data_IF_316656724787
#
_entry.id   IF_316656724787
#
_cell.length_a   1.000
_cell.length_b   1.000
_cell.length_c   1.000
_cell.angle_alpha   90.00
_cell.angle_beta   90.00
_cell.angle_gamma   90.00
#
_symmetry.space_group_name_H-M   'P 1'
#
loop_
_entity.id
_entity.type
_entity.pdbx_description
1 polymer ?
#
# COMPACT_ATOMS: atom_id res chain seq x y z
N UNK A 1 -25.60 -10.59 5.41
CA UNK A 1 -25.16 -10.64 6.26
C UNK A 1 -23.57 -10.36 5.81
N UNK A 2 -23.62 -9.03 5.88
CA UNK A 2 -21.83 -8.79 5.07
C UNK A 2 -21.14 -8.70 6.69
N UNK A 3 -19.71 -9.20 6.51
CA UNK A 3 -18.77 -9.41 7.43
C UNK A 3 -18.26 -7.75 7.53
N UNK A 4 -18.37 -7.24 8.51
CA UNK A 4 -18.21 -5.93 8.84
C UNK A 4 -16.57 -6.24 8.95
N UNK A 5 -15.56 -6.08 7.75
CA UNK A 5 -13.95 -6.47 7.93
C UNK A 5 -13.61 -5.08 8.52
N UNK A 6 -13.72 -4.86 9.70
CA UNK A 6 -13.00 -3.99 11.13
C UNK A 6 -12.24 -4.76 11.44
N UNK A 7 -10.63 -4.96 10.60
CA UNK A 7 -9.37 -5.24 11.14
C UNK A 7 -9.35 -4.23 12.01
N UNK A 8 -9.16 -4.35 13.21
CA UNK A 8 -8.11 -2.98 14.03
C UNK A 8 -7.26 -2.56 13.20
N UNK A 9 -7.44 -0.69 13.05
CA UNK A 9 -6.70 -0.18 11.99
C UNK A 9 -4.59 -1.02 12.79
N UNK A 10 -3.93 -1.05 11.90
CA UNK A 10 -2.79 -1.22 12.46
C UNK A 10 -2.53 -0.35 13.35
N UNK A 11 -1.35 -0.28 14.20
CA UNK A 11 -1.05 0.86 15.13
C UNK A 11 -0.49 1.83 14.74
N UNK A 12 -0.53 2.83 13.75
CA UNK A 12 0.18 3.55 13.54
C UNK A 12 -0.94 4.36 12.13
N UNK A 13 -0.22 5.53 11.28
CA UNK A 13 -0.59 6.25 10.31
C UNK A 13 -0.77 5.53 8.90
N UNK A 14 -1.47 5.45 8.36
CA UNK A 14 -1.66 5.10 6.88
C UNK A 14 -0.98 5.99 6.31
N UNK A 15 -0.26 4.87 5.11
CA UNK A 15 0.42 5.61 4.47
C UNK A 15 -0.36 6.12 3.29
N UNK A 16 -0.65 6.79 2.24
CA UNK A 16 -1.46 6.63 1.46
C UNK A 16 -0.67 7.67 0.00
N UNK A 17 -0.29 6.61 -0.82
CA UNK A 17 0.36 7.58 -2.10
C UNK A 17 -0.83 7.60 -3.36
N UNK A 18 -0.98 8.61 -3.79
CA UNK A 18 -2.19 9.60 -4.40
C UNK A 18 -0.85 9.42 -5.90
N UNK A 19 -1.49 9.09 -6.82
CA UNK A 19 -1.37 8.67 -8.18
C UNK A 19 0.12 8.28 -8.49
N UNK A 20 0.73 7.31 -7.48
CA UNK A 20 1.58 6.99 -8.00
C UNK A 20 2.13 6.74 -9.35
N UNK A 21 3.58 6.78 -10.31
CA UNK A 21 3.74 6.71 -11.15
C UNK A 21 4.39 5.63 -11.53
N UNK A 22 5.20 4.82 -10.52
CA UNK A 22 6.42 3.58 -10.72
C UNK A 22 5.85 2.53 -9.67
N UNK A 23 5.53 1.62 -9.68
CA UNK A 23 5.89 0.01 -8.99
C UNK A 23 6.69 -0.06 -7.92
N UNK A 24 8.37 0.55 -8.87
CA UNK A 24 9.52 0.22 -8.14
C UNK A 24 9.37 1.49 -6.59
N UNK A 25 8.46 2.84 -7.03
CA UNK A 25 8.30 3.76 -6.04
C UNK A 25 7.56 2.69 -5.18
N UNK A 26 6.78 2.59 -5.37
CA UNK A 26 5.31 1.85 -4.36
C UNK A 26 6.24 0.91 -3.51
N UNK A 27 7.00 -0.10 -4.04
CA UNK A 27 7.96 -0.98 -3.24
C UNK A 27 9.29 -0.31 -2.54
N UNK A 28 9.26 0.31 -2.45
CA UNK A 28 10.70 1.20 -2.04
C UNK A 28 10.08 2.00 -0.45
N UNK A 29 8.92 2.78 -0.43
CA UNK A 29 7.81 3.27 0.40
C UNK A 29 7.46 2.23 1.08
N UNK A 30 6.95 0.88 0.98
CA UNK A 30 6.68 -0.47 1.39
C UNK A 30 7.62 -0.65 2.21
N UNK A 31 9.13 -0.94 1.94
CA UNK A 31 10.50 -1.12 2.44
C UNK A 31 10.64 0.02 3.75
N UNK A 32 10.59 1.08 3.28
CA UNK A 32 10.68 2.35 4.33
C UNK A 32 9.34 1.79 5.47
N UNK A 33 8.89 1.63 5.21
CA UNK A 33 7.24 1.42 6.25
C UNK A 33 8.04 0.20 7.15
N UNK A 34 8.07 -1.23 6.12
CA UNK A 34 8.39 -1.93 7.13
C UNK A 34 9.65 -2.08 8.03
N UNK A 35 10.77 -0.85 7.67
CA UNK A 35 11.44 -0.46 8.58
C UNK A 35 11.38 0.20 9.82
N UNK A 36 10.24 0.89 9.46
CA UNK A 36 9.87 2.12 10.72
C UNK A 36 8.22 1.40 11.36
N UNK A 37 8.31 0.22 10.91
CA UNK A 37 6.93 -0.55 11.78
C UNK A 37 5.72 0.13 11.21
N UNK A 38 5.55 0.38 10.08
CA UNK A 38 4.46 1.21 9.17
C UNK A 38 3.57 -0.23 8.54
N UNK A 39 2.28 -0.48 8.79
CA UNK A 39 1.78 -1.90 8.03
C UNK A 39 0.70 -1.39 7.03
N UNK A 40 0.45 -0.33 7.05
CA UNK A 40 -1.20 0.35 6.54
C UNK A 40 -0.75 0.99 5.29
N UNK A 41 -0.76 0.75 3.64
CA UNK A 41 -0.10 1.18 2.54
C UNK A 41 -1.94 1.25 2.32
N UNK A 42 -2.09 2.66 1.04
CA UNK A 42 -3.62 2.60 0.55
C UNK A 42 -2.59 3.45 -0.82
N UNK A 43 -2.99 3.03 -1.50
CA UNK A 43 -3.05 3.06 -3.14
C UNK A 43 -4.27 4.00 -3.45
N UNK A 44 -4.10 5.77 -3.97
CA UNK A 44 -5.26 6.15 -4.75
C UNK A 44 -4.79 6.36 -6.29
N UNK A 45 -5.63 5.49 -7.03
CA UNK A 45 -5.24 6.06 -8.73
C UNK A 45 -3.85 5.33 -9.30
N UNK A 46 -3.17 4.34 -8.83
CA UNK A 46 -1.87 3.99 -9.46
C UNK A 46 -1.68 4.14 -10.51
N UNK A 47 -1.10 4.60 -11.57
CA UNK A 47 -0.88 5.09 -12.98
C UNK A 47 -0.75 3.58 -13.51
N UNK A 48 0.40 3.13 -13.41
CA UNK A 48 0.43 1.64 -13.80
C UNK A 48 -0.44 0.69 -13.33
N UNK A 49 -1.61 0.73 -12.51
CA UNK A 49 -2.47 -0.03 -11.54
C UNK A 49 -1.92 -1.22 -10.33
N UNK A 50 -2.96 -1.88 -10.08
CA UNK A 50 -2.27 -3.15 -9.21
C UNK A 50 -2.99 -4.19 -9.42
N UNK A 51 -2.37 -5.36 -8.98
CA UNK A 51 -0.95 -5.53 -8.52
C UNK A 51 0.45 -4.90 -9.37
N UNK A 52 1.33 -4.94 -8.65
CA UNK A 52 2.41 -4.73 -9.49
C UNK A 52 3.54 -5.06 -8.68
N UNK A 53 4.02 -6.71 -9.68
CA UNK A 53 5.58 -7.42 -9.87
C UNK A 53 6.56 -6.74 -9.87
N UNK A 54 6.64 -5.45 -10.09
CA UNK A 54 7.69 -3.88 -9.58
C UNK A 54 7.84 -3.72 -8.72
N UNK A 55 6.43 -3.07 -7.52
CA UNK A 55 5.93 -2.99 -6.33
C UNK A 55 6.65 -4.12 -5.67
N UNK A 56 6.33 -5.41 -6.15
CA UNK A 56 6.93 -6.67 -5.03
C UNK A 56 8.48 -6.95 -5.01
N UNK A 57 9.11 -6.66 -6.28
CA UNK A 57 10.61 -6.58 -6.23
C UNK A 57 11.11 -5.66 -5.34
N UNK A 58 10.66 -4.84 -5.48
CA UNK A 58 11.35 -3.22 -4.91
C UNK A 58 10.70 -3.46 -3.79
N UNK A 59 10.12 -4.20 -3.03
CA UNK A 59 10.07 -3.87 -1.95
C UNK A 59 10.92 -4.32 -0.63
N UNK A 60 11.84 -5.64 -0.98
CA UNK A 60 12.88 -6.40 -0.37
C UNK A 60 12.89 -6.70 1.04
N UNK A 61 11.71 -7.74 0.74
CA UNK A 61 10.72 -8.96 1.97
C UNK A 61 9.91 -7.67 2.80
N UNK A 62 9.70 -6.54 2.15
CA UNK A 62 8.66 -5.95 2.56
C UNK A 62 7.24 -6.57 1.91
N UNK A 63 7.07 -7.61 1.73
CA UNK A 63 5.96 -8.28 0.88
C UNK A 63 4.43 -8.24 1.71
N UNK A 64 4.57 -8.51 2.67
CA UNK A 64 3.50 -8.22 3.27
C UNK A 64 2.64 -6.52 3.34
N UNK A 65 3.75 -5.67 3.20
CA UNK A 65 2.71 -4.36 3.42
C UNK A 65 2.38 -4.29 1.79
N UNK A 66 3.16 -4.83 0.61
CA UNK A 66 2.35 -4.83 -0.65
C UNK A 66 1.06 -5.89 -0.73
N UNK A 67 1.08 -7.56 0.08
CA UNK A 67 -0.15 -7.22 -0.23
C UNK A 67 -1.25 -7.11 0.48
N UNK A 68 -0.99 -6.24 1.42
CA UNK A 68 -2.41 -5.86 2.26
C UNK A 68 -2.73 -4.21 1.66
N UNK A 69 -1.71 -4.21 0.32
CA UNK A 69 -1.94 -3.06 0.11
C UNK A 69 -3.72 -2.30 -0.77
N UNK A 70 -3.99 -1.56 -0.06
CA UNK A 70 -5.60 -1.11 -0.42
C UNK A 70 -5.76 -0.18 -1.68
N UNK A 71 -6.19 -0.58 -3.04
CA UNK A 71 -6.25 0.33 -3.77
C UNK A 71 -8.13 1.07 -3.80
N UNK A 72 -7.76 2.68 -4.05
CA UNK A 72 -8.76 3.21 -4.26
C UNK A 72 -8.84 3.81 -5.95
N UNK A 73 -10.16 4.21 -6.16
CA UNK A 73 -10.30 4.87 -6.84
C UNK A 73 -9.95 6.98 -7.07
N UNK A 74 -10.57 7.25 -6.01
CA UNK A 74 -10.27 8.66 -5.66
C UNK A 74 -9.50 8.87 -4.27
N UNK A 75 -9.73 10.33 -4.24
CA UNK A 75 -9.05 10.83 -3.22
C UNK A 75 -10.46 11.63 -2.57
N UNK A 76 -11.32 11.22 -1.42
CA UNK A 76 -12.76 12.14 -1.51
C UNK A 76 -11.98 12.95 -0.73
N UNK A 77 -12.69 14.62 -1.11
CA UNK A 77 -12.90 16.25 -0.99
C UNK A 77 -13.67 16.55 -0.07
#
# INVERSE_FOLDING_TARGET
MQASNDIPPAAGPAIILVEPQLGENIGMVARAMANFGLSELRLVNPRDGWPSEKARAAASRADHVIDAARVFDDLAS
#
